data_IF_887647611236
#
_entry.id   IF_887647611236
#
_cell.length_a   1.000
_cell.length_b   1.000
_cell.length_c   1.000
_cell.angle_alpha   90.00
_cell.angle_beta   90.00
_cell.angle_gamma   90.00
#
_symmetry.space_group_name_H-M   'P 1'
#
loop_
_entity.id
_entity.type
_entity.pdbx_description
1 polymer ?
#
# COMPACT_ATOMS: atom_id res chain seq x y z
N UNK A 1 26.66 -16.82 22.44
CA UNK A 1 25.78 -17.02 23.32
C UNK A 1 24.46 -16.59 23.92
N UNK A 2 23.00 -16.50 23.07
CA UNK A 2 21.91 -15.62 23.59
C UNK A 2 21.26 -16.56 23.91
N UNK A 3 20.14 -16.02 25.34
CA UNK A 3 19.65 -17.13 26.31
C UNK A 3 18.71 -17.35 25.30
N UNK A 4 18.25 -18.89 24.94
CA UNK A 4 17.21 -19.13 24.77
C UNK A 4 16.39 -19.48 25.76
N UNK A 5 15.20 -18.33 26.33
CA UNK A 5 14.41 -18.32 27.39
C UNK A 5 13.40 -17.63 27.50
N UNK A 6 13.12 -17.02 26.34
CA UNK A 6 11.11 -16.14 26.52
C UNK A 6 10.64 -16.85 25.66
N UNK A 7 9.57 -17.82 25.81
CA UNK A 7 9.08 -18.36 25.33
C UNK A 7 8.17 -17.28 24.73
N UNK A 8 8.13 -17.64 23.25
CA UNK A 8 7.16 -16.63 22.29
C UNK A 8 5.69 -17.38 22.37
N UNK A 9 5.21 -16.32 22.93
CA UNK A 9 3.35 -16.49 23.14
C UNK A 9 2.75 -17.22 22.03
N UNK A 10 1.62 -18.43 21.90
CA UNK A 10 0.89 -18.66 21.20
C UNK A 10 -0.06 -17.81 20.77
N UNK A 11 0.15 -18.11 19.10
CA UNK A 11 -0.68 -16.81 18.99
C UNK A 11 -1.82 -17.69 18.12
N UNK A 12 -3.02 -17.12 18.41
CA UNK A 12 -4.17 -18.36 17.91
C UNK A 12 -5.06 -16.97 17.57
N UNK A 13 -6.50 -17.60 16.21
CA UNK A 13 -7.24 -16.58 16.03
C UNK A 13 -8.48 -17.57 16.52
N UNK A 14 -9.53 -16.94 16.98
CA UNK A 14 -11.30 -17.48 17.73
C UNK A 14 -12.00 -16.90 16.63
N UNK A 15 -13.33 -17.58 17.16
CA UNK A 15 -14.35 -16.94 16.38
C UNK A 15 -14.96 -15.44 16.78
N UNK A 16 -14.33 -15.39 18.43
CA UNK A 16 -14.55 -13.80 18.73
C UNK A 16 -13.65 -13.18 18.29
N UNK A 17 -12.64 -13.50 17.41
CA UNK A 17 -11.81 -12.34 16.92
C UNK A 17 -12.37 -11.55 15.41
N UNK A 18 -13.49 -12.32 14.92
CA UNK A 18 -14.13 -12.01 13.36
C UNK A 18 -15.46 -11.02 14.59
N UNK A 19 -15.72 -10.99 15.85
CA UNK A 19 -16.56 -10.09 15.80
C UNK A 19 -17.17 -8.50 15.42
N UNK A 20 -17.77 -8.35 15.64
CA UNK A 20 -18.05 -7.07 15.08
C UNK A 20 -17.38 -6.54 12.93
N UNK A 21 -17.65 -7.45 12.65
CA UNK A 21 -17.11 -7.55 10.80
C UNK A 21 -19.04 -7.99 10.44
N UNK A 22 -18.60 -7.37 9.22
CA UNK A 22 -19.61 -7.80 8.18
C UNK A 22 -19.09 -9.21 7.39
N UNK A 23 -19.39 -10.33 7.85
CA UNK A 23 -18.88 -11.63 7.39
C UNK A 23 -19.28 -11.99 5.89
N UNK A 24 -18.11 -12.84 5.21
CA UNK A 24 -18.19 -13.24 3.32
C UNK A 24 -17.66 -11.91 2.95
N UNK A 25 -16.92 -11.24 3.60
CA UNK A 25 -16.00 -10.35 3.13
C UNK A 25 -14.62 -11.00 2.60
N UNK A 26 -13.69 -9.60 1.39
CA UNK A 26 -12.27 -10.02 0.77
C UNK A 26 -11.88 -8.57 0.95
N UNK A 27 -12.28 -7.73 2.20
CA UNK A 27 -11.85 -6.57 2.67
C UNK A 27 -10.45 -6.27 3.09
N UNK A 28 -9.57 -5.77 2.69
CA UNK A 28 -8.16 -5.61 2.35
C UNK A 28 -7.97 -5.14 4.14
N UNK A 29 -6.92 -5.97 4.55
CA UNK A 29 -6.23 -5.25 6.22
C UNK A 29 -5.92 -4.00 5.85
N UNK A 30 -6.44 -2.80 6.61
CA UNK A 30 -6.28 -1.53 7.05
C UNK A 30 -6.20 -1.17 8.19
N UNK A 31 -5.23 -0.59 9.01
CA UNK A 31 -5.28 -0.06 10.40
C UNK A 31 -5.16 1.11 10.48
N UNK A 32 -5.22 1.83 11.60
CA UNK A 32 -4.57 2.95 12.16
C UNK A 32 -3.60 2.24 13.02
N UNK A 33 -1.88 3.27 13.06
CA UNK A 33 -0.73 2.97 13.52
C UNK A 33 0.03 4.36 13.49
N UNK A 34 0.50 4.49 14.87
CA UNK A 34 1.10 5.46 15.43
C UNK A 34 2.79 5.89 15.01
N UNK A 35 2.47 6.63 14.17
CA UNK A 35 4.25 6.74 13.46
C UNK A 35 4.65 8.12 13.98
N UNK A 36 5.39 8.11 14.52
CA UNK A 36 6.28 8.96 14.99
C UNK A 36 5.56 10.35 16.00
N UNK A 37 4.84 9.61 16.79
CA UNK A 37 3.53 10.02 17.77
C UNK A 37 2.30 10.73 17.17
N UNK A 38 2.74 10.39 15.58
CA UNK A 38 0.95 10.71 15.18
C UNK A 38 -0.18 9.39 14.57
N UNK A 39 -1.07 9.89 15.14
CA UNK A 39 -1.94 8.37 14.44
C UNK A 39 -2.13 9.04 12.71
N UNK A 40 -1.75 7.83 11.99
CA UNK A 40 -1.29 7.44 10.64
C UNK A 40 -2.60 6.54 10.78
N UNK A 41 -3.80 7.31 9.47
CA UNK A 41 -4.91 6.06 9.43
C UNK A 41 -4.74 5.63 7.93
N UNK A 42 -5.12 4.59 7.43
CA UNK A 42 -5.11 4.33 6.36
C UNK A 42 -3.50 3.34 5.91
N UNK A 43 -3.25 2.65 6.88
CA UNK A 43 -2.33 1.83 6.90
C UNK A 43 -2.64 0.66 6.54
N UNK A 44 -2.12 0.09 4.72
CA UNK A 44 -2.51 -0.92 4.38
C UNK A 44 -1.69 -2.12 4.72
N UNK A 45 -1.81 -3.37 5.40
CA UNK A 45 -1.22 -4.22 5.52
C UNK A 45 -0.86 -5.53 4.14
N UNK A 46 0.57 -5.11 4.00
CA UNK A 46 0.59 -5.99 2.50
C UNK A 46 1.56 -7.10 2.69
N UNK A 47 1.34 -8.37 3.23
CA UNK A 47 2.33 -9.58 3.04
C UNK A 47 3.14 -9.99 1.78
N UNK A 48 2.58 -9.07 0.34
CA UNK A 48 3.12 -9.70 -0.75
C UNK A 48 4.71 -8.38 -0.82
N UNK A 49 4.40 -6.95 0.35
CA UNK A 49 5.09 -6.34 -0.55
C UNK A 49 6.41 -6.36 0.55
N UNK A 50 7.67 -6.44 -0.27
CA UNK A 50 8.95 -6.68 0.55
C UNK A 50 9.42 -5.41 1.24
N UNK A 51 9.45 -4.34 1.13
CA UNK A 51 9.64 -2.77 2.06
C UNK A 51 8.23 -2.26 2.53
N UNK A 52 8.52 -1.56 3.29
CA UNK A 52 7.40 -0.51 4.08
C UNK A 52 7.32 0.50 3.02
N UNK A 53 6.15 1.14 2.54
CA UNK A 53 6.16 2.12 1.58
C UNK A 53 5.78 3.43 2.05
N UNK A 54 5.84 4.67 2.40
CA UNK A 54 4.38 5.81 2.82
C UNK A 54 4.37 6.96 1.49
N UNK A 55 3.63 7.04 1.42
CA UNK A 55 2.90 8.15 0.02
C UNK A 55 3.46 9.33 0.97
N UNK A 56 3.92 10.25 -0.38
CA UNK A 56 4.85 11.54 -0.09
C UNK A 56 3.92 12.31 0.87
N UNK A 57 2.69 12.51 0.47
CA UNK A 57 1.54 13.66 1.41
C UNK A 57 1.43 12.71 2.87
N UNK A 58 1.15 11.68 3.11
CA UNK A 58 1.48 11.37 4.31
C UNK A 58 3.19 11.76 5.08
N UNK A 59 4.26 11.43 4.29
CA UNK A 59 5.32 12.32 4.65
C UNK A 59 5.30 13.64 5.05
N UNK A 60 4.22 14.52 4.13
CA UNK A 60 4.66 15.69 4.32
C UNK A 60 3.75 16.33 5.14
N UNK A 61 2.97 15.56 5.87
CA UNK A 61 1.83 15.99 7.25
C UNK A 61 2.89 15.66 8.13
N UNK A 62 3.12 14.42 8.38
CA UNK A 62 3.96 14.28 9.38
C UNK A 62 5.60 15.01 9.68
N UNK A 63 5.69 15.29 8.51
CA UNK A 63 7.13 16.43 8.18
C UNK A 63 7.22 18.11 8.71
N UNK A 64 5.55 18.09 8.90
CA UNK A 64 5.57 19.60 9.71
C UNK A 64 5.97 19.86 10.75
N UNK A 65 6.03 18.97 11.87
CA UNK A 65 6.21 18.95 12.96
C UNK A 65 7.66 18.49 13.09
N UNK A 66 8.54 17.62 12.39
CA UNK A 66 9.44 16.74 12.82
C UNK A 66 10.69 17.58 11.71
N UNK A 67 10.34 17.70 11.04
CA UNK A 67 11.64 19.13 9.99
C UNK A 67 12.90 17.88 9.57
N UNK A 68 12.23 16.52 8.96
CA UNK A 68 13.47 15.27 8.77
C UNK A 68 13.84 15.40 7.12
N UNK A 69 14.75 15.79 6.93
CA UNK A 69 15.42 15.44 5.58
C UNK A 69 15.31 13.62 4.89
N UNK A 70 14.68 13.84 3.56
CA UNK A 70 14.54 12.08 3.32
C UNK A 70 16.11 11.84 2.51
N UNK A 71 16.91 10.25 2.91
CA UNK A 71 17.65 10.07 2.49
C UNK A 71 17.80 9.71 1.09
N UNK A 72 18.69 9.84 0.20
CA UNK A 72 18.64 9.42 -0.83
C UNK A 72 18.76 8.00 -1.48
N UNK A 73 17.88 7.61 -2.32
CA UNK A 73 17.55 6.19 -2.82
C UNK A 73 17.75 5.94 -3.91
N UNK A 74 18.49 4.96 -4.70
CA UNK A 74 19.28 5.05 -5.96
C UNK A 74 17.94 3.79 -6.98
N UNK A 75 17.19 2.79 -5.97
CA UNK A 75 17.10 1.64 -6.26
C UNK A 75 15.46 1.82 -6.24
N UNK A 76 15.01 1.55 -7.74
CA UNK A 76 13.78 1.69 -8.02
C UNK A 76 12.88 0.62 -7.45
N UNK A 77 11.37 0.96 -6.99
CA UNK A 77 10.90 -0.12 -6.61
C UNK A 77 10.16 -0.73 -7.81
N UNK A 78 10.02 -2.21 -7.69
CA UNK A 78 9.25 -2.79 -9.24
C UNK A 78 8.46 -3.70 -8.35
N UNK A 79 6.98 -3.07 -9.21
CA UNK A 79 5.91 -4.70 -8.37
C UNK A 79 5.79 -5.60 -9.43
N UNK A 80 4.91 -6.28 -9.53
CA UNK A 80 4.72 -7.69 -9.89
C UNK A 80 4.43 -7.57 -10.97
N UNK A 81 3.94 -6.78 -11.27
CA UNK A 81 3.76 -6.47 -13.10
C UNK A 81 4.78 -5.37 -13.75
N UNK A 82 6.05 -5.77 -13.02
CA UNK A 82 7.36 -4.89 -13.92
C UNK A 82 7.01 -3.55 -13.45
N UNK A 83 5.94 -3.05 -13.43
CA UNK A 83 5.52 -1.37 -13.32
C UNK A 83 6.74 -0.89 -11.92
N UNK A 84 7.67 0.23 -12.73
CA UNK A 84 8.77 0.60 -11.15
C UNK A 84 7.71 2.25 -10.76
N UNK A 85 8.68 2.41 -10.00
CA UNK A 85 8.57 3.62 -9.14
C UNK A 85 9.68 4.41 -8.43
N UNK A 86 10.08 4.92 -9.26
CA UNK A 86 11.10 5.81 -8.27
C UNK A 86 11.39 6.54 -7.19
N UNK A 87 11.34 5.96 -5.78
CA UNK A 87 11.41 6.48 -5.17
C UNK A 87 11.94 8.13 -4.58
N UNK A 88 11.18 8.86 -3.49
CA UNK A 88 11.85 10.45 -3.67
C UNK A 88 13.05 9.87 -2.70
N UNK A 89 12.90 9.25 -1.66
CA UNK A 89 14.18 8.90 -0.49
C UNK A 89 13.41 7.69 0.55
N UNK A 90 14.65 7.73 1.46
CA UNK A 90 13.75 7.04 2.60
C UNK A 90 14.44 7.89 3.98
N UNK A 91 13.01 7.02 4.95
CA UNK A 91 12.95 7.62 6.14
C UNK A 91 13.07 6.63 7.28
N UNK A 92 13.90 6.90 8.09
CA UNK A 92 13.23 5.75 9.74
C UNK A 92 12.28 6.50 10.43
N UNK A 93 11.19 6.18 10.69
CA UNK A 93 10.57 6.16 11.64
C UNK A 93 10.27 5.77 12.67
N UNK A 94 9.68 5.79 14.39
CA UNK A 94 9.23 4.76 15.33
C UNK A 94 8.04 5.01 15.09
N UNK A 95 7.85 3.62 14.76
CA UNK A 95 6.29 2.91 14.79
C UNK A 95 5.76 2.34 16.00
N UNK A 96 4.46 2.47 16.59
CA UNK A 96 3.75 1.96 17.67
C UNK A 96 2.49 1.37 17.14
N UNK A 97 2.45 -0.08 17.33
CA UNK A 97 1.40 -1.06 16.99
C UNK A 97 0.94 -1.40 18.78
N UNK A 98 -0.62 -1.62 19.00
CA UNK A 98 -1.17 -1.85 20.27
C UNK A 98 -1.04 -0.20 20.97
N UNK A 99 -1.63 -0.71 22.07
CA UNK A 99 -1.96 0.64 23.26
C UNK A 99 -1.41 -0.40 24.69
N UNK A 100 -1.32 0.42 25.72
CA UNK A 100 -0.80 0.44 26.77
C UNK A 100 0.34 -0.65 27.09
N UNK A 101 -0.07 -1.61 27.90
CA UNK A 101 1.13 -3.36 27.95
C UNK A 101 1.76 -3.36 26.73
N UNK A 102 0.30 -3.54 25.37
CA UNK A 102 0.28 -4.51 24.54
C UNK A 102 1.02 -3.37 23.50
N UNK A 103 1.53 -2.32 23.73
CA UNK A 103 2.00 -1.34 22.83
C UNK A 103 3.64 -1.82 22.51
N UNK A 104 4.14 -2.04 21.45
CA UNK A 104 5.62 -2.01 20.82
C UNK A 104 5.45 -1.11 19.74
N UNK A 105 6.89 -0.32 20.22
CA UNK A 105 7.43 0.47 19.38
C UNK A 105 8.87 -0.54 18.71
N UNK A 106 8.87 -0.02 17.53
CA UNK A 106 10.42 -0.32 16.72
C UNK A 106 10.54 0.77 15.37
N UNK A 107 11.64 0.93 15.27
CA UNK A 107 12.25 1.74 14.55
C UNK A 107 11.77 1.31 13.28
N UNK A 108 11.13 1.82 12.47
CA UNK A 108 10.68 1.15 10.61
C UNK A 108 11.02 2.40 9.70
N UNK A 109 11.82 1.41 8.65
CA UNK A 109 12.35 2.55 7.46
C UNK A 109 11.10 2.38 6.56
N UNK A 110 10.78 3.31 5.96
CA UNK A 110 10.02 3.28 4.30
C UNK A 110 10.36 3.88 3.49
N UNK A 111 10.38 3.72 2.44
CA UNK A 111 10.42 4.18 1.04
C UNK A 111 9.72 5.46 0.87
N UNK A 112 9.81 6.68 0.35
CA UNK A 112 8.91 7.15 0.79
C UNK A 112 8.72 7.57 -1.10
N UNK A 113 7.27 7.44 -1.71
CA UNK A 113 7.31 7.95 -3.43
C UNK A 113 5.81 8.93 -3.16
N UNK A 114 6.59 9.76 -4.27
CA UNK A 114 5.31 10.39 -4.60
C UNK A 114 4.49 10.07 -5.59
N UNK A 115 3.77 9.06 -5.66
CA UNK A 115 2.57 8.19 -6.51
C UNK A 115 1.33 8.72 -5.63
N UNK A 116 0.32 8.82 -6.68
CA UNK A 116 -1.37 8.80 -5.81
C UNK A 116 -1.60 7.55 -5.40
N UNK A 117 -2.29 7.40 -4.35
CA UNK A 117 -2.64 5.91 -3.40
C UNK A 117 -4.05 7.05 -2.49
N UNK A 118 -4.65 5.99 -2.19
CA UNK A 118 -6.04 6.02 -1.21
C UNK A 118 -5.27 5.57 0.47
N UNK A 119 -3.99 4.90 0.10
CA UNK A 119 -3.91 4.83 1.57
C UNK A 119 -2.35 5.79 1.84
N UNK A 120 -2.02 5.58 3.31
CA UNK A 120 -1.11 6.36 3.65
C UNK A 120 0.69 6.00 3.50
N UNK A 121 0.42 4.45 3.97
CA UNK A 121 1.49 3.63 4.48
C UNK A 121 0.97 2.50 3.61
N UNK A 122 1.77 1.72 3.22
CA UNK A 122 2.21 0.07 2.98
C UNK A 122 3.29 -0.67 3.40
N UNK A 123 2.60 -1.06 4.77
CA UNK A 123 3.05 -2.00 5.92
C UNK A 123 3.72 -3.54 5.35
N UNK A 124 4.90 -3.60 4.92
CA UNK A 124 5.78 -4.83 3.94
C UNK A 124 6.14 -6.16 5.10
N UNK A 125 6.44 -7.00 4.33
CA UNK A 125 7.37 -8.27 5.10
C UNK A 125 8.13 -7.80 5.88
N UNK A 126 8.97 -6.21 5.60
CA UNK A 126 10.21 -5.83 6.72
C UNK A 126 9.70 -5.99 8.02
N UNK A 127 8.74 -5.04 8.16
CA UNK A 127 7.75 -4.84 9.51
C UNK A 127 6.98 -5.78 10.14
N UNK A 128 6.60 -6.01 9.09
CA UNK A 128 5.48 -7.35 9.78
C UNK A 128 6.82 -8.48 10.56
N UNK A 129 7.58 -8.83 9.73
CA UNK A 129 8.61 -9.99 10.23
C UNK A 129 9.21 -9.40 11.47
N UNK A 130 9.51 -7.84 11.72
CA UNK A 130 10.15 -7.49 12.68
C UNK A 130 9.55 -7.26 13.87
N UNK A 131 7.76 -6.76 13.57
CA UNK A 131 6.91 -7.53 14.53
C UNK A 131 6.56 -8.51 15.06
N UNK A 132 7.15 -9.45 14.51
CA UNK A 132 6.88 -11.17 14.41
C UNK A 132 5.25 -10.88 14.31
N UNK A 133 4.09 -10.42 13.80
CA UNK A 133 3.53 -10.13 12.76
C UNK A 133 2.42 -11.14 12.13
N UNK A 134 1.43 -12.04 13.18
CA UNK A 134 0.68 -13.23 12.34
C UNK A 134 -0.49 -12.55 11.71
N UNK A 135 -0.66 -12.20 10.46
CA UNK A 135 -1.98 -11.87 9.96
C UNK A 135 -3.22 -12.73 9.76
N UNK A 136 -3.89 -12.30 10.04
CA UNK A 136 -5.21 -13.22 9.48
C UNK A 136 -6.74 -12.73 8.72
N UNK A 137 -6.20 -12.86 7.47
CA UNK A 137 -7.49 -12.26 6.63
C UNK A 137 -8.69 -12.52 6.87
N UNK A 138 -9.48 -13.40 7.16
CA UNK A 138 -10.74 -13.98 7.63
C UNK A 138 -11.56 -13.28 8.66
N UNK A 139 -10.39 -13.31 9.83
CA UNK A 139 -10.31 -12.25 11.26
C UNK A 139 -10.25 -10.73 10.43
N UNK A 140 -9.77 -10.60 9.59
CA UNK A 140 -9.01 -8.93 9.08
C UNK A 140 -8.15 -8.62 10.39
N UNK A 141 -6.93 -9.17 10.76
CA UNK A 141 -6.51 -8.68 12.25
C UNK A 141 -4.90 -9.18 12.06
N UNK A 142 -4.01 -8.34 12.48
CA UNK A 142 -2.72 -8.89 12.94
C UNK A 142 -2.60 -8.81 14.50
N UNK A 143 -1.89 -10.08 14.94
CA UNK A 143 -1.92 -10.26 16.24
C UNK A 143 0.13 -10.48 16.17
N UNK A 144 0.63 -9.94 17.69
CA UNK A 144 2.10 -10.02 17.81
C UNK A 144 2.43 -9.99 18.98
N UNK A 145 3.53 -10.67 19.34
CA UNK A 145 4.24 -11.30 20.31
C UNK A 145 4.58 -9.54 21.57
N UNK A 146 4.02 -9.85 22.54
CA UNK A 146 4.43 -9.01 23.16
C UNK A 146 5.10 -9.38 24.95
N UNK A 147 6.30 -9.76 24.98
CA UNK A 147 6.46 -10.69 25.94
C UNK A 147 5.88 -11.89 26.60
N UNK A 148 4.96 -12.26 27.52
CA UNK A 148 4.48 -13.13 27.24
C UNK A 148 2.55 -13.15 26.67
N UNK A 149 2.61 -11.85 26.48
CA UNK A 149 1.40 -11.49 25.68
C UNK A 149 1.32 -11.28 24.82
N UNK A 150 -0.48 -11.67 24.13
CA UNK A 150 -0.26 -10.83 22.45
C UNK A 150 -1.07 -9.30 21.86
N UNK A 151 -0.42 -8.85 21.45
CA UNK A 151 -1.12 -7.83 20.93
C UNK A 151 -1.87 -7.75 19.98
N UNK A 152 -2.87 -7.18 19.75
CA UNK A 152 -3.61 -7.47 18.54
C UNK A 152 -4.27 -6.24 18.29
N UNK A 153 -4.67 -6.12 16.47
CA UNK A 153 -5.09 -5.20 16.06
C UNK A 153 -6.01 -5.73 14.98
N UNK A 154 -7.01 -4.97 15.36
CA UNK A 154 -8.50 -5.20 13.96
C UNK A 154 -7.84 -4.04 12.90
N UNK A 155 -8.53 -4.66 12.07
CA UNK A 155 -8.84 -3.56 10.86
C UNK A 155 -10.42 -3.03 10.47
N UNK A 156 -10.11 -2.00 10.26
CA UNK A 156 -11.38 -1.11 9.87
C UNK A 156 -11.52 -1.59 8.47
N UNK A 157 -12.84 -1.86 8.32
CA UNK A 157 -13.57 -2.67 7.26
C UNK A 157 -13.90 -0.96 6.44
N UNK A 158 -14.83 -0.12 7.09
CA UNK A 158 -15.06 1.09 6.34
C UNK A 158 -14.19 1.78 5.90
N UNK A 159 -12.91 1.66 6.28
CA UNK A 159 -11.56 2.60 5.59
C UNK A 159 -11.29 1.81 4.60
N UNK A 160 -11.07 0.26 4.76
CA UNK A 160 -10.70 -0.93 3.93
C UNK A 160 -11.59 -0.31 2.58
N UNK A 161 -12.48 -0.58 2.28
CA UNK A 161 -13.88 -0.36 1.47
C UNK A 161 -13.51 0.75 0.80
N UNK A 162 -13.48 2.20 1.65
CA UNK A 162 -13.97 3.50 1.15
C UNK A 162 -12.14 3.46 0.20
N UNK A 163 -11.11 2.79 0.50
CA UNK A 163 -9.79 2.74 0.06
C UNK A 163 -9.68 2.32 -1.24
N UNK A 164 -10.42 0.97 -1.27
CA UNK A 164 -10.60 0.22 -2.62
C UNK A 164 -11.59 1.12 -3.85
N UNK A 165 -12.53 1.54 -3.01
CA UNK A 165 -13.69 2.50 -4.14
C UNK A 165 -13.15 3.58 -4.88
N UNK A 166 -12.09 3.95 -3.81
CA UNK A 166 -11.17 5.56 -4.27
C UNK A 166 -9.72 5.21 -5.26
N UNK A 167 -9.56 3.98 -4.97
CA UNK A 167 -8.23 3.33 -6.10
C UNK A 167 -8.95 3.32 -7.65
N UNK A 168 -10.19 2.30 -7.06
CA UNK A 168 -10.85 1.66 -8.60
C UNK A 168 -11.69 3.32 -9.02
N UNK A 169 -11.97 4.08 -8.45
CA UNK A 169 -12.23 5.43 -9.01
C UNK A 169 -11.10 6.21 -9.61
N UNK A 170 -10.21 5.78 -9.25
CA UNK A 170 -9.08 7.05 -9.58
C UNK A 170 -8.49 6.32 -10.91
N UNK A 171 -8.11 4.85 -11.07
CA UNK A 171 -8.06 3.71 -11.87
C UNK A 171 -8.57 4.41 -13.33
N UNK A 172 -10.03 4.28 -13.30
CA UNK A 172 -11.12 4.45 -14.32
C UNK A 172 -10.85 6.21 -15.00
N UNK A 173 -10.50 7.29 -13.93
CA UNK A 173 -10.42 8.63 -14.40
C UNK A 173 -8.78 8.35 -15.32
N UNK A 174 -7.80 7.40 -14.49
CA UNK A 174 -6.76 7.69 -15.53
C UNK A 174 -6.40 6.59 -16.93
N UNK A 175 -6.92 5.88 -16.99
CA UNK A 175 -7.65 5.36 -18.44
C UNK A 175 -8.17 5.98 -19.46
N UNK A 176 -9.34 6.95 -18.55
CA UNK A 176 -10.03 7.78 -19.69
C UNK A 176 -9.20 9.10 -19.68
N UNK A 177 -7.94 9.65 -19.05
CA UNK A 177 -7.45 10.37 -19.46
C UNK A 177 -6.08 9.84 -20.69
N UNK A 178 -5.69 8.63 -20.19
CA UNK A 178 -5.33 8.22 -21.30
C UNK A 178 -5.55 8.09 -22.70
N UNK A 179 -6.75 7.69 -22.62
CA UNK A 179 -7.69 7.47 -24.12
C UNK A 179 -7.65 8.78 -24.61
N UNK A 180 -7.88 9.92 -24.09
CA UNK A 180 -8.38 10.82 -24.92
C UNK A 180 -6.84 12.06 -25.25
N UNK A 181 -5.79 11.17 -24.82
CA UNK A 181 -4.72 11.80 -24.81
C UNK A 181 -4.32 11.21 -26.21
N UNK A 182 -4.48 9.45 -26.23
CA UNK A 182 -4.33 8.84 -27.55
C UNK A 182 -5.17 9.52 -28.66
N UNK A 183 -6.34 9.63 -28.49
CA UNK A 183 -7.48 10.50 -29.73
C UNK A 183 -6.31 11.78 -30.03
N UNK A 184 -6.18 12.68 -28.89
CA UNK A 184 -5.71 14.03 -29.16
C UNK A 184 -4.79 14.19 -30.07
N UNK A 185 -3.87 13.30 -29.63
CA UNK A 185 -2.86 12.97 -30.41
C UNK A 185 -2.77 12.10 -31.92
N UNK A 186 -3.73 11.27 -32.34
CA UNK A 186 -4.34 11.01 -33.47
C UNK A 186 -4.87 12.11 -33.83
N UNK A 187 -5.22 12.88 -33.76
CA UNK A 187 -6.15 13.88 -34.28
C UNK A 187 -5.62 15.57 -34.20
N UNK A 188 -4.09 15.30 -34.09
CA UNK A 188 -2.90 16.65 -34.19
C UNK A 188 -2.99 16.63 -35.73
N UNK A 189 -2.98 17.72 -36.19
CA UNK A 189 -2.56 18.54 -37.58
C UNK A 189 -1.05 18.13 -37.60
N UNK A 190 -0.70 17.31 -38.45
CA UNK A 190 0.64 16.56 -38.57
C UNK A 190 1.24 15.33 -37.98
N UNK A 191 0.39 14.84 -37.56
CA UNK A 191 0.27 12.97 -37.06
C UNK A 191 0.17 12.25 -38.10
N UNK A 192 1.48 11.55 -38.32
CA UNK A 192 1.61 10.70 -39.22
C UNK A 192 0.98 9.69 -39.20
N UNK A 193 0.05 8.86 -40.13
CA UNK A 193 -0.80 8.12 -40.04
C UNK A 193 0.36 7.07 -40.36
N UNK A 194 -0.14 5.80 -39.58
CA UNK A 194 1.46 4.69 -39.16
C UNK A 194 0.80 3.94 -40.63
N UNK A 195 1.98 3.02 -41.50
CA UNK A 195 1.78 2.95 -42.43
C UNK A 195 0.25 1.36 -42.10
N UNK A 196 -0.34 1.15 -41.29
CA UNK A 196 -1.20 0.39 -40.88
C UNK A 196 -2.17 0.90 -41.40
N UNK A 197 -2.65 2.00 -41.09
CA UNK A 197 -4.16 3.04 -41.72
C UNK A 197 -4.44 3.27 -43.11
N UNK A 198 -2.70 3.38 -44.11
CA UNK A 198 -3.06 3.31 -45.37
C UNK A 198 -3.31 1.86 -45.95
N UNK A 199 -3.10 0.61 -45.14
CA UNK A 199 -3.10 -0.72 -45.63
C UNK A 199 -4.72 -1.20 -45.60
N UNK A 200 -5.10 -0.43 -44.18
CA UNK A 200 -7.05 -0.60 -44.16
C UNK A 200 -7.64 0.26 -45.19
N UNK A 201 -6.91 1.31 -45.89
CA UNK A 201 -7.81 2.27 -46.76
C UNK A 201 -7.70 1.53 -48.24
N UNK A 202 -6.49 0.87 -48.73
CA UNK A 202 -6.56 0.51 -49.65
C UNK A 202 -7.52 -1.01 -50.46
N UNK A 203 -7.59 -1.49 -48.92
CA UNK A 203 -8.69 -2.58 -48.99
C UNK A 203 -10.18 -2.54 -49.16
N UNK A 204 -10.48 -1.28 -48.82
CA UNK A 204 -11.68 -0.70 -48.60
C UNK A 204 -13.05 -0.65 -50.28
N UNK A 205 -12.09 -0.85 -51.11
CA UNK A 205 -12.17 -0.05 -52.80
C UNK A 205 -12.15 -1.14 -53.48
N UNK A 206 -12.12 -2.52 -52.98
CA UNK A 206 -12.36 -4.00 -54.28
C UNK A 206 -13.34 -4.52 -53.79
N UNK A 207 -14.71 -4.05 -53.49
CA UNK A 207 -16.19 -4.40 -53.30
C UNK A 207 -16.98 -3.88 -54.29
N UNK A 208 -17.02 -3.87 -55.76
CA UNK A 208 -17.81 -3.19 -56.63
C UNK A 208 -17.23 -3.90 -57.77
N UNK A 209 -17.75 -4.99 -57.90
CA UNK A 209 -18.45 -5.32 -59.12
C UNK A 209 -18.84 -7.21 -58.82
#
# INVERSE_FOLDING_TARGET
EVGITARMPVISFRTEDAEGLVLLHNDALVITAEVAGFDVKRVFIDTGCSVNVMFYDCFVQINKELNIELKPVTTALCGFNGGEVIPMGEVSLPVALGAGELRKVLMVRFVVVGAESSYNIIMGRTSLNAFQAVLSTYHMMIKYPMGENVGEIAGDQLTSRSCYQTTVNNNRQLAKRQAKSKEEEINRPGGSRTKEDRQKAEKGKEKVD
#
